data_IF_766160261656
#
_entry.id   IF_766160261656
#
_cell.length_a   1.000
_cell.length_b   1.000
_cell.length_c   1.000
_cell.angle_alpha   90.00
_cell.angle_beta   90.00
_cell.angle_gamma   90.00
#
_symmetry.space_group_name_H-M   'P 1'
#
loop_
_entity.id
_entity.type
_entity.pdbx_description
1 polymer ?
#
# COMPACT_ATOMS: atom_id res chain seq x y z
N UNK A 1 18.49 38.53 14.02
CA UNK A 1 17.01 37.62 14.06
C UNK A 1 16.22 36.95 13.20
N UNK A 2 15.71 37.27 12.14
CA UNK A 2 15.35 36.51 10.89
C UNK A 2 16.36 35.13 10.27
N UNK A 3 17.33 35.58 10.50
CA UNK A 3 18.44 33.72 9.95
C UNK A 3 18.29 32.81 11.18
N UNK A 4 17.83 33.46 12.31
CA UNK A 4 17.82 31.90 13.36
C UNK A 4 16.19 31.45 13.38
N UNK A 5 15.60 31.97 12.99
CA UNK A 5 14.15 31.37 12.59
C UNK A 5 14.21 30.73 11.61
N UNK A 6 14.97 31.50 10.12
CA UNK A 6 14.84 30.60 8.92
C UNK A 6 15.11 29.47 9.04
N UNK A 7 16.39 29.58 9.93
CA UNK A 7 17.35 27.76 10.33
C UNK A 7 16.19 27.28 11.21
N UNK A 8 15.35 27.60 11.74
CA UNK A 8 14.78 26.75 12.71
C UNK A 8 13.61 26.17 12.00
N UNK A 9 13.35 26.74 10.82
CA UNK A 9 11.78 26.31 10.19
C UNK A 9 12.57 25.60 9.20
N UNK A 10 14.14 25.68 8.62
CA UNK A 10 14.37 24.56 7.17
C UNK A 10 14.52 23.35 8.16
N UNK A 11 15.46 23.33 9.60
CA UNK A 11 15.62 22.28 10.26
C UNK A 11 13.90 21.01 10.64
N UNK A 12 13.41 22.26 11.08
CA UNK A 12 11.48 21.49 11.62
C UNK A 12 10.76 21.30 10.22
N UNK A 13 11.14 21.50 9.15
CA UNK A 13 10.72 21.05 7.56
C UNK A 13 11.39 19.50 7.53
N UNK A 14 12.76 19.39 7.58
CA UNK A 14 13.56 18.53 7.47
C UNK A 14 13.23 17.37 8.26
N UNK A 15 13.13 17.62 9.75
CA UNK A 15 12.69 16.93 10.82
C UNK A 15 11.23 16.31 10.97
N UNK A 16 10.34 17.38 10.00
CA UNK A 16 9.02 16.79 9.64
C UNK A 16 8.67 15.91 8.37
N UNK A 17 9.74 16.24 7.51
CA UNK A 17 9.42 15.20 6.54
C UNK A 17 10.03 13.96 7.08
N UNK A 18 11.37 13.91 7.93
CA UNK A 18 11.69 12.59 8.38
C UNK A 18 10.99 11.80 9.31
N UNK A 19 9.55 12.26 9.98
CA UNK A 19 9.03 11.62 10.51
C UNK A 19 7.91 11.31 9.78
N UNK A 20 7.21 12.20 9.24
CA UNK A 20 5.86 11.81 7.89
C UNK A 20 6.70 10.30 7.04
N UNK A 21 7.96 10.50 6.37
CA UNK A 21 8.40 9.47 5.50
C UNK A 21 8.77 7.83 6.60
N UNK A 22 8.85 7.71 7.93
CA UNK A 22 9.01 6.74 8.16
C UNK A 22 7.36 6.14 8.29
N UNK A 23 6.24 7.07 8.22
CA UNK A 23 5.05 6.51 8.48
C UNK A 23 4.67 6.13 7.13
N UNK A 24 5.19 6.69 6.48
CA UNK A 24 4.73 5.91 4.73
C UNK A 24 5.51 4.76 4.38
N UNK A 25 6.82 4.96 5.05
CA UNK A 25 7.73 3.57 4.50
C UNK A 25 7.49 2.38 5.21
N UNK A 26 6.41 2.82 6.21
CA UNK A 26 5.20 1.02 7.11
C UNK A 26 4.42 1.17 6.28
N UNK A 27 3.50 2.12 6.50
CA UNK A 27 1.81 2.23 5.60
C UNK A 27 1.85 1.67 4.16
N UNK A 28 2.82 1.94 3.31
CA UNK A 28 2.93 1.86 1.57
C UNK A 28 3.28 0.31 1.87
N UNK A 29 3.79 -0.21 2.59
CA UNK A 29 3.82 -2.01 2.31
C UNK A 29 3.18 -2.83 3.44
N UNK A 30 2.52 -2.25 4.26
CA UNK A 30 1.61 -2.93 4.67
C UNK A 30 0.15 -3.26 4.56
N UNK A 31 -0.77 -2.29 3.81
CA UNK A 31 -1.60 -2.40 2.60
C UNK A 31 -1.63 -3.57 1.98
N UNK A 32 -0.42 -3.31 1.03
CA UNK A 32 -0.48 -4.55 0.13
C UNK A 32 -0.53 -6.00 0.68
N UNK A 33 0.63 -5.76 2.06
CA UNK A 33 0.38 -7.18 2.54
C UNK A 33 -1.04 -7.70 3.44
N UNK A 34 -1.81 -7.09 3.93
CA UNK A 34 -2.70 -7.09 4.47
C UNK A 34 -3.81 -7.35 3.12
N UNK A 35 -4.02 -6.89 2.03
CA UNK A 35 -4.66 -7.74 1.11
C UNK A 35 -4.30 -9.14 0.48
N UNK A 36 -3.38 -9.29 0.64
CA UNK A 36 -2.77 -10.91 0.35
C UNK A 36 -2.75 -11.81 1.49
N UNK A 37 -2.66 -11.25 2.82
CA UNK A 37 -3.08 -12.17 3.70
C UNK A 37 -4.82 -12.82 3.64
N UNK A 38 -5.69 -11.53 3.83
CA UNK A 38 -6.59 -11.48 3.49
C UNK A 38 -7.12 -12.37 2.36
N UNK A 39 -6.66 -12.13 0.89
CA UNK A 39 -7.04 -13.29 0.04
C UNK A 39 -6.41 -14.45 0.14
N UNK A 40 -5.45 -14.84 0.93
CA UNK A 40 -4.97 -16.12 1.90
C UNK A 40 -5.75 -16.92 2.41
N UNK A 41 -6.41 -16.05 3.47
CA UNK A 41 -7.16 -15.97 4.31
C UNK A 41 -8.96 -17.07 3.94
N UNK A 42 -9.17 -16.45 2.63
CA UNK A 42 -10.28 -16.51 1.92
C UNK A 42 -10.41 -18.12 0.99
N UNK A 43 -9.33 -18.05 0.57
CA UNK A 43 -8.38 -19.72 -0.17
C UNK A 43 -8.13 -20.57 0.49
N UNK A 44 -7.42 -20.39 1.70
CA UNK A 44 -7.00 -21.81 2.17
C UNK A 44 -8.33 -22.67 2.83
N UNK A 45 -8.94 -22.03 3.61
CA UNK A 45 -10.59 -22.44 3.91
C UNK A 45 -11.05 -23.33 2.37
N UNK A 46 -10.53 -23.51 1.59
CA UNK A 46 -11.32 -23.80 0.06
C UNK A 46 -10.68 -25.64 0.02
N UNK A 47 -9.45 -25.75 0.51
CA UNK A 47 -9.01 -26.69 0.47
C UNK A 47 -9.13 -27.67 2.12
N UNK A 48 -9.68 -29.14 1.86
CA UNK A 48 -10.32 -29.73 3.15
C UNK A 48 -8.89 -30.06 4.25
N UNK A 49 -7.71 -29.99 3.53
CA UNK A 49 -6.41 -30.29 4.28
C UNK A 49 -6.39 -29.19 5.36
N UNK A 50 -6.40 -27.81 5.21
CA UNK A 50 -5.95 -26.76 6.03
C UNK A 50 -7.10 -26.81 6.76
N UNK A 51 -8.72 -27.06 6.65
CA UNK A 51 -9.63 -26.93 7.36
C UNK A 51 -9.20 -27.78 8.95
N UNK A 52 -8.53 -28.84 8.72
CA UNK A 52 -8.16 -29.76 9.03
C UNK A 52 -6.82 -29.66 10.12
N UNK A 53 -5.86 -28.96 9.61
CA UNK A 53 -4.28 -28.55 9.98
C UNK A 53 -4.87 -27.38 10.23
N UNK A 54 -5.29 -26.56 11.39
CA UNK A 54 -5.14 -25.11 11.72
C UNK A 54 -3.77 -24.34 12.27
N UNK A 55 -2.85 -25.11 12.73
CA UNK A 55 -1.54 -24.81 13.11
C UNK A 55 -0.30 -24.59 11.63
N UNK A 56 -0.62 -25.51 10.59
CA UNK A 56 -0.04 -25.45 9.78
C UNK A 56 -0.68 -23.90 8.72
N UNK A 57 -1.68 -23.76 8.56
CA UNK A 57 -2.69 -22.35 8.09
C UNK A 57 -2.39 -21.48 8.53
N UNK A 58 -2.21 -21.15 10.32
CA UNK A 58 -1.58 -20.34 10.68
C UNK A 58 0.37 -20.05 10.76
N UNK A 59 0.94 -20.59 10.43
CA UNK A 59 2.46 -20.93 9.91
C UNK A 59 2.74 -20.18 8.50
N UNK A 60 1.53 -20.90 7.46
CA UNK A 60 1.77 -20.39 6.09
C UNK A 60 1.34 -18.87 5.89
N UNK A 61 0.23 -18.14 6.70
CA UNK A 61 -0.11 -17.01 6.93
C UNK A 61 0.49 -16.05 7.46
N UNK A 62 1.74 -16.36 8.50
CA UNK A 62 2.82 -15.75 9.26
C UNK A 62 3.44 -15.47 8.01
N UNK A 63 4.38 -16.84 7.44
CA UNK A 63 5.37 -17.04 6.37
C UNK A 63 4.95 -16.26 5.61
N UNK A 64 3.94 -15.94 4.75
CA UNK A 64 3.49 -15.56 3.20
C UNK A 64 3.35 -13.64 3.65
N UNK A 65 2.60 -13.89 4.90
CA UNK A 65 2.72 -12.24 5.58
C UNK A 65 4.31 -11.44 5.57
N UNK A 66 5.21 -11.97 6.00
CA UNK A 66 6.69 -11.92 6.43
C UNK A 66 7.31 -11.66 4.71
N UNK A 67 7.66 -13.19 4.00
CA UNK A 67 7.53 -12.40 2.70
C UNK A 67 7.00 -11.38 1.72
N UNK A 68 5.50 -11.21 1.91
CA UNK A 68 4.96 -10.27 1.04
C UNK A 68 4.72 -8.85 1.89
N UNK A 69 5.19 -8.68 2.86
CA UNK A 69 5.67 -7.58 3.83
C UNK A 69 7.50 -7.04 3.10
N UNK A 70 8.20 -8.24 3.30
CA UNK A 70 9.36 -8.03 2.73
C UNK A 70 10.15 -6.92 1.47
N UNK A 71 8.79 -8.15 0.03
CA UNK A 71 8.81 -7.57 -0.97
C UNK A 71 8.12 -6.39 -1.17
N UNK A 72 6.88 -5.68 -0.63
CA UNK A 72 6.42 -4.88 -0.35
C UNK A 72 7.14 -3.46 0.04
N UNK A 73 8.29 -3.87 0.44
CA UNK A 73 9.34 -2.56 1.73
C UNK A 73 10.28 -2.89 0.56
N UNK A 74 10.57 -3.51 0.01
CA UNK A 74 11.53 -3.75 -1.58
C UNK A 74 11.53 -3.35 -2.82
N UNK A 75 9.94 -3.45 -2.86
CA UNK A 75 9.03 -2.11 -4.30
C UNK A 75 8.74 -0.79 -4.15
N UNK A 76 9.10 -0.88 -2.32
CA UNK A 76 8.08 0.37 -2.14
C UNK A 76 7.56 1.54 -2.71
N UNK A 77 8.64 1.93 -3.76
CA UNK A 77 8.42 3.16 -4.96
C UNK A 77 7.89 2.89 -5.89
N UNK A 78 8.23 1.16 -6.15
CA UNK A 78 7.18 1.17 -7.64
C UNK A 78 5.84 0.92 -7.35
N UNK A 79 5.56 0.42 -5.90
CA UNK A 79 4.22 0.36 -5.98
C UNK A 79 3.25 2.10 -5.61
N UNK A 80 4.28 2.98 -4.53
CA UNK A 80 3.76 4.38 -4.63
C UNK A 80 3.86 4.98 -6.18
N UNK A 81 4.34 4.55 -7.06
CA UNK A 81 4.00 4.78 -8.45
C UNK A 81 3.06 4.13 -9.48
N UNK A 82 2.84 3.15 -8.87
CA UNK A 82 1.87 2.20 -9.45
C UNK A 82 0.41 2.56 -9.09
N UNK A 83 -0.07 3.09 -7.62
CA UNK A 83 -0.96 3.72 -7.07
C UNK A 83 -1.24 5.17 -8.00
N UNK A 84 -0.17 5.86 -7.51
CA UNK A 84 -0.26 7.15 -8.57
C UNK A 84 -0.83 7.47 -9.92
N UNK A 85 -0.53 6.31 -10.97
CA UNK A 85 -0.97 5.76 -12.31
C UNK A 85 -2.49 5.22 -12.06
N UNK A 86 -2.46 4.86 -11.33
CA UNK A 86 -3.96 4.09 -10.87
C UNK A 86 -4.89 5.41 -10.83
N UNK A 87 -4.48 6.05 -9.50
CA UNK A 87 -5.85 7.24 -9.33
C UNK A 87 -6.09 7.67 -10.77
N UNK A 88 -4.73 8.27 -11.15
CA UNK A 88 -5.20 9.20 -12.63
C UNK A 88 -5.51 8.52 -13.90
N UNK A 89 -5.31 6.90 -13.76
CA UNK A 89 -5.67 6.05 -15.26
C UNK A 89 -7.79 6.14 -14.31
N UNK A 90 -7.43 5.83 -12.80
CA UNK A 90 -9.48 5.80 -12.63
C UNK A 90 -10.32 7.19 -13.08
N UNK A 91 -9.52 8.54 -12.79
CA UNK A 91 -10.23 9.59 -13.29
C UNK A 91 -10.22 10.07 -14.63
N UNK A 92 -9.07 9.06 -15.44
CA UNK A 92 -9.44 9.09 -16.54
C UNK A 92 -10.56 8.39 -17.40
N UNK A 93 -10.90 7.23 -16.92
CA UNK A 93 -11.69 6.65 -17.05
C UNK A 93 -13.12 6.97 -16.93
N UNK A 94 -12.93 7.73 -15.16
CA UNK A 94 -14.49 8.09 -15.12
C UNK A 94 -14.76 9.10 -15.83
N UNK A 95 -14.09 10.45 -16.23
CA UNK A 95 -14.18 11.16 -17.25
C UNK A 95 -14.47 10.89 -19.02
N UNK A 96 -13.81 9.51 -19.41
CA UNK A 96 -14.15 9.48 -20.92
C UNK A 96 -15.73 8.47 -20.78
N UNK A 97 -16.29 7.78 -19.90
CA UNK A 97 -17.30 7.10 -19.36
C UNK A 97 -18.31 8.21 -19.51
N UNK A 98 -18.30 9.78 -18.71
CA UNK A 98 -19.48 10.52 -18.99
C UNK A 98 -18.90 10.92 -20.25
N UNK A 99 -17.77 11.26 -20.84
CA UNK A 99 -18.04 11.76 -22.13
C UNK A 99 -18.34 11.05 -23.07
N UNK A 100 -18.48 9.51 -22.99
CA UNK A 100 -19.31 8.52 -23.83
C UNK A 100 -20.66 8.70 -23.80
N UNK A 101 -21.13 8.67 -22.49
CA UNK A 101 -22.76 8.51 -21.68
C UNK A 101 -23.06 10.39 -22.61
N UNK A 102 -22.15 10.92 -22.78
CA UNK A 102 -22.93 12.68 -23.33
C UNK A 102 -22.76 12.64 -24.67
N UNK A 103 -22.27 11.83 -25.54
CA UNK A 103 -21.91 11.75 -26.79
C UNK A 103 -22.75 10.49 -27.35
N UNK A 104 -23.61 9.50 -26.38
CA UNK A 104 -24.27 8.55 -27.13
C UNK A 104 -25.88 8.94 -26.31
N UNK A 105 -25.97 10.45 -26.27
CA UNK A 105 -26.95 11.34 -25.89
C UNK A 105 -27.53 12.02 -27.64
#
# INVERSE_FOLDING_TARGET
MGWHILGNRILSDKEMHAKSGEFLDIAVPSVPTGIIVWILTEFLPKFHFFVVHTTTTKLIYVGVGIIAFLMCYAYRKLIATLAVIAFFGFILFCAGMTFLEWVAK
#
